data_IF_006294266846
#
_entry.id   IF_006294266846
#
_cell.length_a   1.000
_cell.length_b   1.000
_cell.length_c   1.000
_cell.angle_alpha   90.00
_cell.angle_beta   90.00
_cell.angle_gamma   90.00
#
_symmetry.space_group_name_H-M   'P 1'
#
loop_
_entity.id
_entity.type
_entity.pdbx_description
1 polymer ?
#
# COMPACT_ATOMS: atom_id res chain seq x y z
N UNK A 1 -69.01 -21.76 -53.22
CA UNK A 1 -68.08 -21.67 -51.85
C UNK A 1 -67.14 -22.78 -51.31
N UNK A 2 -67.09 -24.18 -51.16
CA UNK A 2 -66.83 -24.92 -50.80
C UNK A 2 -65.43 -25.56 -52.25
N UNK A 3 -65.49 -25.15 -53.51
CA UNK A 3 -64.26 -25.69 -54.28
C UNK A 3 -62.90 -24.38 -54.04
N UNK A 4 -63.32 -23.13 -53.70
CA UNK A 4 -62.90 -21.92 -53.54
C UNK A 4 -62.39 -21.96 -51.99
N UNK A 5 -62.54 -22.36 -50.71
CA UNK A 5 -61.62 -23.22 -49.66
C UNK A 5 -60.62 -24.19 -50.27
N UNK A 6 -61.24 -24.99 -50.94
CA UNK A 6 -60.27 -26.04 -50.99
C UNK A 6 -58.49 -25.35 -51.96
N UNK A 7 -58.93 -24.97 -52.64
CA UNK A 7 -58.06 -24.28 -53.68
C UNK A 7 -57.29 -23.74 -52.60
N UNK A 8 -57.95 -22.95 -52.10
CA UNK A 8 -57.26 -21.86 -50.66
C UNK A 8 -56.11 -22.38 -50.28
N UNK A 9 -56.73 -23.80 -49.34
CA UNK A 9 -56.01 -24.42 -48.62
C UNK A 9 -55.07 -25.40 -48.89
N UNK A 10 -55.33 -25.98 -50.25
CA UNK A 10 -54.18 -26.83 -50.83
C UNK A 10 -52.95 -25.70 -51.21
N UNK A 11 -53.08 -24.45 -51.67
CA UNK A 11 -52.13 -24.02 -52.41
C UNK A 11 -51.51 -22.84 -51.34
N UNK A 12 -52.21 -21.42 -51.29
CA UNK A 12 -51.98 -20.70 -50.63
C UNK A 12 -51.44 -20.41 -48.81
N UNK A 13 -52.18 -21.37 -48.08
CA UNK A 13 -52.37 -22.00 -46.91
C UNK A 13 -50.80 -22.94 -46.57
N UNK A 14 -50.48 -23.97 -46.99
CA UNK A 14 -49.50 -24.50 -47.39
C UNK A 14 -47.99 -23.98 -47.70
N UNK A 15 -47.89 -22.63 -48.41
CA UNK A 15 -46.61 -21.65 -49.06
C UNK A 15 -46.65 -20.93 -47.75
N UNK A 16 -48.44 -20.43 -47.26
CA UNK A 16 -48.00 -19.32 -45.57
C UNK A 16 -47.29 -20.08 -44.47
N UNK A 17 -47.64 -21.23 -44.85
CA UNK A 17 -47.15 -21.64 -43.08
C UNK A 17 -45.92 -22.36 -43.68
N UNK A 18 -45.28 -22.86 -44.71
CA UNK A 18 -43.55 -22.70 -45.09
C UNK A 18 -43.04 -21.35 -44.97
N UNK A 19 -43.87 -20.55 -45.22
CA UNK A 19 -43.00 -18.83 -45.13
C UNK A 19 -42.69 -18.72 -43.90
N UNK A 20 -44.15 -18.77 -42.82
CA UNK A 20 -44.49 -18.69 -41.50
C UNK A 20 -43.05 -19.58 -41.02
N UNK A 21 -42.50 -20.44 -40.96
CA UNK A 21 -41.55 -21.69 -40.79
C UNK A 21 -39.85 -21.39 -40.99
N UNK A 22 -39.98 -20.86 -42.33
CA UNK A 22 -38.95 -19.88 -42.30
C UNK A 22 -38.59 -19.02 -41.69
N UNK A 23 -39.56 -17.83 -41.61
CA UNK A 23 -39.81 -16.83 -40.61
C UNK A 23 -39.08 -17.03 -39.28
N UNK A 24 -39.66 -18.09 -38.46
CA UNK A 24 -39.67 -18.16 -37.45
C UNK A 24 -38.21 -18.48 -37.00
N UNK A 25 -38.07 -19.41 -38.17
CA UNK A 25 -36.18 -19.99 -37.89
C UNK A 25 -35.50 -18.81 -37.76
N UNK A 26 -35.60 -17.51 -38.79
CA UNK A 26 -34.91 -16.49 -39.31
C UNK A 26 -34.79 -15.38 -38.06
N UNK A 27 -36.14 -15.28 -36.99
CA UNK A 27 -36.16 -14.51 -36.16
C UNK A 27 -35.26 -14.97 -34.51
N UNK A 28 -35.32 -16.23 -34.60
CA UNK A 28 -34.59 -16.97 -33.37
C UNK A 28 -32.68 -16.68 -33.83
N UNK A 29 -32.61 -17.07 -34.83
CA UNK A 29 -31.10 -17.36 -35.36
C UNK A 29 -30.54 -15.70 -35.00
N UNK A 30 -31.71 -14.58 -35.83
CA UNK A 30 -31.30 -13.43 -35.64
C UNK A 30 -31.50 -12.85 -33.96
N UNK A 31 -32.21 -13.29 -33.03
CA UNK A 31 -32.08 -12.65 -31.62
C UNK A 31 -30.87 -13.05 -31.14
N UNK A 32 -30.65 -14.53 -31.21
CA UNK A 32 -29.21 -15.27 -31.21
C UNK A 32 -27.69 -14.37 -31.35
N UNK A 33 -27.98 -13.88 -32.53
CA UNK A 33 -26.97 -13.58 -33.42
C UNK A 33 -26.54 -12.23 -32.02
N UNK A 34 -28.06 -11.16 -32.25
CA UNK A 34 -28.34 -9.94 -31.26
C UNK A 34 -27.34 -10.42 -30.29
N UNK A 35 -27.74 -11.31 -29.25
CA UNK A 35 -27.57 -11.40 -28.01
C UNK A 35 -26.29 -11.95 -28.11
N UNK A 36 -25.59 -12.57 -29.17
CA UNK A 36 -24.08 -13.06 -28.86
C UNK A 36 -22.91 -11.78 -29.46
N UNK A 37 -23.60 -11.48 -30.04
CA UNK A 37 -22.58 -9.72 -30.56
C UNK A 37 -22.80 -8.58 -29.53
N UNK A 38 -23.99 -8.48 -29.29
CA UNK A 38 -24.04 -7.50 -27.68
C UNK A 38 -23.12 -7.89 -26.32
N UNK A 39 -22.90 -9.69 -26.31
CA UNK A 39 -21.89 -9.95 -25.42
C UNK A 39 -20.59 -9.76 -25.24
N UNK A 40 -20.05 -10.11 -26.97
CA UNK A 40 -18.81 -9.71 -27.30
C UNK A 40 -18.11 -7.98 -27.08
N UNK A 41 -19.38 -7.07 -27.55
CA UNK A 41 -19.24 -5.59 -27.74
C UNK A 41 -19.15 -5.37 -25.75
N UNK A 42 -19.52 -5.95 -25.08
CA UNK A 42 -19.38 -5.75 -23.55
C UNK A 42 -18.00 -6.38 -23.33
N UNK A 43 -17.34 -7.76 -23.86
CA UNK A 43 -16.30 -8.03 -23.27
C UNK A 43 -15.40 -6.92 -24.07
N UNK A 44 -15.30 -6.41 -24.74
CA UNK A 44 -14.59 -5.77 -25.65
C UNK A 44 -14.58 -4.05 -24.60
N UNK A 45 -16.01 -4.02 -24.76
CA UNK A 45 -15.63 -3.04 -23.70
C UNK A 45 -15.45 -2.75 -22.24
N UNK A 46 -15.29 -3.94 -21.84
CA UNK A 46 -14.96 -4.14 -20.26
C UNK A 46 -13.46 -4.74 -20.39
N UNK A 47 -13.37 -4.86 -21.53
CA UNK A 47 -11.25 -5.35 -21.66
C UNK A 47 -10.07 -4.46 -21.14
N UNK A 48 -10.86 -3.09 -21.27
CA UNK A 48 -9.90 -1.88 -21.29
C UNK A 48 -9.90 -1.62 -19.64
N UNK A 49 -10.95 -2.06 -18.88
CA UNK A 49 -10.44 -1.63 -17.94
C UNK A 49 -10.37 -2.60 -17.03
N UNK A 50 -9.99 -4.15 -17.04
CA UNK A 50 -9.45 -4.83 -16.63
C UNK A 50 -8.16 -4.48 -16.68
N UNK A 51 -7.72 -4.01 -17.64
CA UNK A 51 -6.73 -3.72 -18.37
C UNK A 51 -5.69 -2.89 -17.11
N UNK A 52 -6.34 -1.64 -17.36
CA UNK A 52 -6.24 -0.12 -16.51
C UNK A 52 -6.30 -0.80 -15.02
N UNK A 53 -7.64 -1.51 -14.52
CA UNK A 53 -6.82 -2.24 -13.15
C UNK A 53 -5.92 -3.10 -12.65
N UNK A 54 -5.48 -3.86 -13.90
CA UNK A 54 -4.00 -5.08 -13.91
C UNK A 54 -3.04 -3.45 -13.56
N UNK A 55 -2.81 -2.25 -14.02
CA UNK A 55 -1.84 -2.07 -14.40
C UNK A 55 -1.70 -0.65 -13.17
N UNK A 56 -2.81 -0.49 -12.88
CA UNK A 56 -3.02 0.41 -10.86
C UNK A 56 -2.68 -0.37 -10.20
N UNK A 57 -2.96 -1.61 -10.01
CA UNK A 57 -2.36 -2.51 -8.80
C UNK A 57 -1.12 -2.91 -8.79
N UNK A 58 -0.39 -2.95 -9.89
CA UNK A 58 1.06 -2.90 -9.86
C UNK A 58 2.07 -1.90 -9.81
N UNK A 59 1.44 -0.39 -9.99
CA UNK A 59 1.93 0.87 -9.41
C UNK A 59 1.61 1.19 -8.23
N UNK A 60 0.50 0.58 -7.63
CA UNK A 60 0.28 0.78 -6.13
C UNK A 60 1.04 0.04 -5.40
N UNK A 61 1.55 -1.43 -5.58
CA UNK A 61 2.05 -2.43 -5.58
C UNK A 61 3.73 -1.95 -5.54
N UNK A 62 3.99 -1.39 -6.37
CA UNK A 62 5.82 -0.85 -6.42
C UNK A 62 5.80 0.57 -5.49
N UNK A 63 4.38 0.95 -5.08
CA UNK A 63 4.89 2.50 -4.58
C UNK A 63 4.65 2.01 -2.74
N UNK A 64 3.88 0.89 -2.70
CA UNK A 64 3.59 0.08 -1.31
C UNK A 64 5.62 -0.52 -1.15
N UNK A 65 5.72 -1.25 -2.02
CA UNK A 65 7.09 -2.26 -1.05
C UNK A 65 8.28 -0.99 -1.67
N UNK A 66 8.03 -0.19 -3.01
CA UNK A 66 9.56 1.12 -2.30
C UNK A 66 9.04 1.86 -0.67
N UNK A 67 7.96 2.19 -0.46
CA UNK A 67 7.98 3.09 0.84
C UNK A 67 8.39 1.64 1.80
N UNK A 68 7.91 0.52 1.94
CA UNK A 68 8.41 0.10 2.45
C UNK A 68 10.38 -0.50 2.79
N UNK A 69 10.86 0.04 1.73
CA UNK A 69 12.23 -0.36 1.42
C UNK A 69 12.70 1.42 2.42
N UNK A 70 12.36 1.98 1.60
CA UNK A 70 12.57 3.77 2.37
C UNK A 70 12.40 3.96 3.97
N UNK A 71 11.33 3.47 4.60
CA UNK A 71 11.05 3.14 5.78
C UNK A 71 11.81 1.84 7.00
N UNK A 72 12.38 0.76 5.64
CA UNK A 72 13.45 -0.03 6.24
C UNK A 72 15.17 0.90 6.06
N UNK A 73 15.07 1.75 5.51
CA UNK A 73 17.00 2.33 5.39
C UNK A 73 16.31 3.29 6.56
N UNK A 74 15.28 3.79 6.72
CA UNK A 74 15.38 4.88 7.51
C UNK A 74 15.72 4.34 9.21
N UNK A 75 14.42 3.33 9.22
CA UNK A 75 15.01 2.83 10.69
C UNK A 75 16.55 2.01 11.14
N UNK A 76 17.03 1.94 9.88
CA UNK A 76 18.75 1.08 9.76
C UNK A 76 19.48 2.49 10.53
N UNK A 77 19.40 3.84 9.61
CA UNK A 77 19.57 4.79 9.60
C UNK A 77 19.55 5.37 10.91
N UNK A 78 18.26 5.35 12.09
CA UNK A 78 18.06 5.72 13.56
C UNK A 78 18.53 4.97 14.31
N UNK A 79 19.04 3.54 13.82
CA UNK A 79 19.38 2.46 14.88
C UNK A 79 20.82 2.87 14.58
N UNK A 80 21.68 3.04 13.96
CA UNK A 80 23.04 3.62 13.87
C UNK A 80 23.65 4.73 15.04
N UNK A 81 22.24 5.77 14.68
CA UNK A 81 22.53 7.53 15.14
C UNK A 81 22.27 6.62 17.13
N UNK A 82 20.99 6.16 16.84
CA UNK A 82 21.15 5.43 18.52
C UNK A 82 22.76 4.62 18.74
N UNK A 83 23.37 3.75 18.22
CA UNK A 83 24.36 3.50 18.65
C UNK A 83 25.47 4.60 18.83
N UNK A 84 25.44 5.33 18.34
CA UNK A 84 26.66 6.26 18.13
C UNK A 84 26.35 7.49 19.10
N UNK A 85 25.54 7.35 19.73
CA UNK A 85 25.11 8.18 20.57
C UNK A 85 25.18 8.07 21.90
N UNK A 86 24.75 6.01 21.94
CA UNK A 86 25.64 5.61 23.11
C UNK A 86 26.60 5.65 23.36
N UNK A 87 27.18 5.50 22.38
CA UNK A 87 29.06 5.51 22.25
C UNK A 87 29.36 7.07 22.96
N UNK A 88 29.27 8.28 22.48
CA UNK A 88 29.50 9.22 22.76
C UNK A 88 29.13 9.24 24.35
N UNK A 89 27.93 8.86 24.49
CA UNK A 89 27.60 9.21 26.30
C UNK A 89 28.21 8.38 27.13
N UNK A 90 28.54 7.23 26.73
CA UNK A 90 29.98 6.48 27.48
C UNK A 90 31.30 7.05 27.65
N UNK A 91 31.14 7.34 26.25
CA UNK A 91 32.97 8.43 26.79
C UNK A 91 32.82 9.88 27.37
N UNK A 92 31.51 10.40 26.90
CA UNK A 92 31.27 11.72 28.09
C UNK A 92 31.52 11.48 29.52
N UNK A 93 31.04 10.27 30.06
CA UNK A 93 30.53 9.61 31.18
C UNK A 93 31.69 9.56 31.88
N UNK A 94 32.33 8.93 31.09
CA UNK A 94 34.50 8.50 31.46
C UNK A 94 34.89 9.55 31.35
N UNK A 95 34.91 10.65 30.48
CA UNK A 95 35.69 12.08 31.01
C UNK A 95 35.43 12.57 31.96
N UNK A 96 34.03 12.36 32.14
CA UNK A 96 33.13 13.46 33.66
C UNK A 96 34.15 12.86 34.98
N UNK A 97 34.48 11.37 34.85
CA UNK A 97 35.20 10.37 36.16
C UNK A 97 36.25 10.80 35.81
N UNK A 98 36.72 10.75 34.90
CA UNK A 98 38.16 11.26 34.94
C UNK A 98 38.72 12.16 35.30
N UNK A 99 37.44 13.90 35.08
CA UNK A 99 37.65 14.93 35.17
C UNK A 99 37.40 14.82 37.25
N UNK A 100 36.56 14.27 37.82
CA UNK A 100 36.33 14.29 38.98
C UNK A 100 37.14 13.48 40.03
N UNK A 101 38.09 12.22 39.30
CA UNK A 101 39.21 11.91 39.72
C UNK A 101 40.38 12.85 39.87
N UNK A 102 40.49 13.42 38.66
CA UNK A 102 41.94 14.95 38.60
C UNK A 102 41.72 15.45 39.51
N UNK A 103 40.01 16.07 40.00
CA UNK A 103 39.59 17.37 40.86
C UNK A 103 40.11 16.86 42.41
N UNK A 104 40.03 15.57 42.79
CA UNK A 104 39.75 14.93 44.05
C UNK A 104 41.30 14.34 44.47
N UNK A 105 42.17 13.84 43.25
CA UNK A 105 43.88 13.79 43.74
C UNK A 105 45.09 14.22 42.77
N UNK A 106 44.11 15.56 42.26
CA UNK A 106 45.18 16.52 42.13
C UNK A 106 44.26 18.00 41.87
N UNK A 107 43.47 18.46 42.49
CA UNK A 107 42.92 19.84 42.73
C UNK A 107 43.76 20.35 44.20
N UNK A 108 44.03 19.26 45.27
CA UNK A 108 44.60 19.25 46.65
C UNK A 108 46.04 19.54 46.38
N UNK A 109 46.76 19.17 45.19
CA UNK A 109 47.92 19.63 45.88
C UNK A 109 48.83 20.51 45.59
N UNK A 110 48.12 21.50 44.92
CA UNK A 110 49.21 22.93 44.84
C UNK A 110 48.41 23.82 46.78
N UNK A 111 47.51 23.35 47.09
CA UNK A 111 46.96 23.88 48.28
C UNK A 111 47.30 22.69 49.68
N UNK A 112 47.56 21.92 48.97
CA UNK A 112 48.32 20.74 50.32
C UNK A 112 49.92 21.13 50.70
N UNK A 113 50.66 21.65 49.28
CA UNK A 113 51.55 22.02 49.16
C UNK A 113 52.10 23.44 49.61
N UNK A 114 50.95 24.07 49.30
CA UNK A 114 51.09 25.46 49.72
C UNK A 114 50.66 26.09 51.05
N UNK A 115 49.86 25.44 51.57
CA UNK A 115 49.11 25.52 52.87
C UNK A 115 50.01 26.01 54.10
N UNK A 116 50.54 24.27 54.08
CA UNK A 116 51.34 24.45 55.62
C UNK A 116 52.58 25.37 55.23
N UNK A 117 53.54 26.15 54.28
CA UNK A 117 54.51 26.35 53.99
C UNK A 117 53.60 27.96 54.11
N UNK A 118 52.62 28.57 54.21
CA UNK A 118 51.99 29.66 54.43
C UNK A 118 51.81 29.91 55.57
N UNK A 119 51.15 28.67 56.42
CA UNK A 119 51.05 28.53 58.02
C UNK A 119 52.50 29.10 58.84
N UNK A 120 53.70 28.05 58.38
CA UNK A 120 55.05 28.09 58.71
C UNK A 120 55.12 29.56 58.84
N UNK A 121 55.16 30.13 57.74
CA UNK A 121 55.64 31.77 57.21
C UNK A 121 55.19 32.59 58.28
N UNK A 122 53.65 32.07 58.26
CA UNK A 122 52.99 33.12 59.33
C UNK A 122 53.67 33.10 60.96
N UNK A 123 53.60 31.55 61.15
CA UNK A 123 53.76 31.38 62.33
C UNK A 123 55.25 31.73 62.76
N UNK A 124 55.72 32.02 61.61
CA UNK A 124 57.77 32.78 62.17
C UNK A 124 57.13 34.01 62.39
N UNK A 125 56.45 34.94 61.23
CA UNK A 125 56.71 36.20 61.83
C UNK A 125 56.10 36.58 62.91
N UNK A 126 54.85 35.54 63.61
CA UNK A 126 54.94 36.55 64.81
C UNK A 126 55.36 35.71 65.86
N UNK A 127 55.95 35.19 66.10
CA UNK A 127 57.44 34.61 66.85
C UNK A 127 58.47 35.34 66.60
N UNK A 128 58.60 36.34 65.93
CA UNK A 128 60.13 36.80 65.46
C UNK A 128 59.46 38.39 65.72
N UNK A 129 60.61 38.91 66.42
CA UNK A 129 60.44 40.91 66.22
C UNK A 129 60.95 41.40 65.07
N UNK A 130 59.85 42.45 64.45
CA UNK A 130 59.88 43.06 62.98
C UNK A 130 61.15 43.19 62.61
N UNK A 131 62.74 42.96 63.14
CA UNK A 131 64.14 43.40 63.23
C UNK A 131 64.39 41.95 62.26
N UNK A 132 64.04 40.65 62.44
CA UNK A 132 64.18 39.55 62.29
C UNK A 132 63.66 38.72 61.07
N UNK A 133 62.32 39.97 60.75
CA UNK A 133 61.66 38.98 59.68
C UNK A 133 61.87 38.34 58.87
N UNK A 134 63.19 38.75 58.35
CA UNK A 134 63.69 38.24 57.45
C UNK A 134 64.60 37.34 57.33
N UNK A 135 64.79 36.19 58.53
CA UNK A 135 64.62 34.92 58.51
C UNK A 135 63.89 34.00 58.52
N UNK A 136 62.41 34.55 57.99
CA UNK A 136 61.24 33.66 57.91
C UNK A 136 61.32 33.63 56.47
N UNK A 137 62.36 34.34 55.36
CA UNK A 137 62.24 34.42 53.87
C UNK A 137 62.38 33.17 53.36
N UNK A 138 63.19 32.42 53.63
CA UNK A 138 63.49 31.23 53.40
C UNK A 138 61.82 29.65 52.87
N UNK A 139 61.26 29.95 53.82
CA UNK A 139 59.54 29.53 53.69
C UNK A 139 58.80 29.63 52.55
N UNK A 140 59.37 31.26 52.10
CA UNK A 140 58.63 31.94 51.17
C UNK A 140 59.15 31.17 49.92
N UNK A 141 60.85 31.27 49.38
CA UNK A 141 61.18 30.63 48.13
C UNK A 141 60.40 28.96 48.28
N UNK A 142 60.58 28.09 49.37
CA UNK A 142 59.71 27.06 49.34
C UNK A 142 58.53 26.55 49.03
N UNK A 143 57.73 27.75 49.04
CA UNK A 143 56.61 27.71 48.26
C UNK A 143 56.18 27.69 47.09
N UNK A 144 57.02 28.71 46.57
CA UNK A 144 57.31 28.78 44.59
C UNK A 144 57.25 27.52 44.35
N UNK A 145 57.74 26.55 44.97
CA UNK A 145 58.12 24.94 44.09
C UNK A 145 56.53 24.43 44.31
N UNK A 146 55.77 24.88 45.18
CA UNK A 146 54.27 24.08 45.14
C UNK A 146 53.75 24.84 43.60
N UNK A 147 54.10 25.72 42.97
CA UNK A 147 53.77 26.38 41.60
C UNK A 147 53.43 25.46 40.92
N UNK A 148 54.53 24.51 40.75
CA UNK A 148 54.55 23.37 39.85
C UNK A 148 53.51 22.15 39.69
N UNK A 149 53.19 22.28 41.09
CA UNK A 149 51.76 21.37 41.12
C UNK A 149 50.89 22.11 40.56
N UNK A 150 50.52 23.27 40.20
CA UNK A 150 49.38 24.10 39.35
C UNK A 150 49.46 23.91 38.10
N UNK A 151 50.63 23.24 37.48
CA UNK A 151 50.31 22.76 36.06
C UNK A 151 49.59 21.54 36.00
N UNK A 152 49.82 20.66 36.82
CA UNK A 152 48.55 19.43 37.24
C UNK A 152 47.35 19.44 37.14
N UNK A 153 46.71 20.78 38.05
CA UNK A 153 45.82 21.22 37.54
C UNK A 153 45.13 21.91 36.40
N UNK A 154 46.17 22.23 35.60
CA UNK A 154 45.67 22.65 34.48
C UNK A 154 45.19 21.95 33.15
N UNK A 155 45.57 20.69 33.58
CA UNK A 155 46.08 19.30 33.29
C UNK A 155 44.47 18.85 32.98
N UNK A 156 43.86 18.92 34.43
CA UNK A 156 42.21 18.25 35.01
C UNK A 156 41.39 19.42 33.84
N UNK A 157 41.55 20.51 33.75
CA UNK A 157 40.96 21.04 33.17
C UNK A 157 40.32 21.09 31.49
N UNK A 158 41.36 20.13 31.13
CA UNK A 158 41.75 19.75 29.33
C UNK A 158 40.28 18.81 29.25
N UNK A 159 39.99 17.60 29.75
CA UNK A 159 39.10 17.15 29.48
C UNK A 159 37.69 17.78 29.81
N UNK A 160 37.48 18.92 30.47
CA UNK A 160 36.20 19.55 30.88
C UNK A 160 35.98 20.59 29.46
N UNK A 161 36.85 20.75 29.13
CA UNK A 161 36.94 21.79 27.51
C UNK A 161 36.39 20.83 26.68
N UNK A 162 36.65 19.93 26.40
CA UNK A 162 36.37 18.76 25.49
C UNK A 162 34.92 18.32 25.38
N UNK A 163 34.09 18.11 27.21
CA UNK A 163 33.33 17.83 27.43
C UNK A 163 32.15 18.83 26.41
N UNK A 164 32.54 20.26 26.82
CA UNK A 164 31.57 21.23 26.77
C UNK A 164 31.56 21.75 25.46
N UNK A 165 32.80 21.05 24.03
CA UNK A 165 32.73 21.51 22.38
C UNK A 165 31.82 19.98 22.31
N UNK A 166 32.30 18.74 22.69
CA UNK A 166 31.22 17.87 22.43
C UNK A 166 29.99 18.10 21.98
N UNK A 167 29.46 18.23 23.55
CA UNK A 167 28.07 18.53 23.99
C UNK A 167 27.47 19.68 22.36
N UNK A 168 28.18 20.55 22.59
CA UNK A 168 27.89 21.83 21.87
C UNK A 168 27.53 21.22 20.69
N UNK A 169 29.04 20.89 19.81
CA UNK A 169 28.94 20.71 18.22
C UNK A 169 28.83 19.61 17.88
N UNK A 170 28.67 18.50 18.70
CA UNK A 170 28.06 17.14 18.28
C UNK A 170 26.64 16.64 18.32
N UNK A 171 26.19 16.34 19.90
CA UNK A 171 25.81 16.17 20.55
C UNK A 171 24.34 16.79 19.50
N UNK A 172 24.28 18.28 20.17
CA UNK A 172 22.91 18.81 19.35
C UNK A 172 22.72 18.77 18.04
N UNK A 173 23.97 18.56 16.91
CA UNK A 173 23.85 18.34 15.83
C UNK A 173 23.51 16.93 15.73
N UNK A 174 23.63 15.88 16.22
CA UNK A 174 23.49 14.02 15.94
C UNK A 174 21.65 14.14 16.58
N UNK A 175 21.40 14.86 17.68
CA UNK A 175 19.91 14.82 18.48
C UNK A 175 19.11 15.75 16.87
N UNK A 176 19.23 16.71 16.23
CA UNK A 176 18.64 17.11 15.57
C UNK A 176 18.20 16.15 13.71
N UNK A 177 19.43 15.03 13.76
CA UNK A 177 19.63 14.42 12.29
C UNK A 177 18.73 13.27 12.83
N UNK A 178 18.97 12.99 14.16
CA UNK A 178 17.98 11.72 14.78
C UNK A 178 16.73 12.11 14.71
N UNK A 179 16.15 13.55 14.77
CA UNK A 179 14.46 13.65 14.88
C UNK A 179 14.35 14.06 13.78
N UNK A 180 14.79 14.51 12.70
CA UNK A 180 14.55 14.32 11.26
C UNK A 180 14.49 12.70 10.50
N UNK A 181 15.51 11.85 10.90
CA UNK A 181 15.20 10.90 10.52
C UNK A 181 13.67 10.12 11.02
N UNK A 182 13.79 10.15 12.14
CA UNK A 182 12.93 9.84 13.13
C UNK A 182 11.29 10.42 12.63
N UNK A 183 10.87 11.50 11.96
CA UNK A 183 10.04 12.73 11.30
C UNK A 183 9.85 11.66 10.28
N UNK A 184 10.39 11.37 8.89
CA UNK A 184 10.52 11.02 7.83
C UNK A 184 9.69 8.98 8.14
N UNK A 185 10.40 8.72 9.24
CA UNK A 185 9.95 7.03 9.52
C UNK A 185 8.79 7.33 9.60
N UNK A 186 8.14 8.61 10.46
CA UNK A 186 6.45 8.25 10.77
C UNK A 186 5.73 8.85 9.73
N UNK A 187 6.14 9.78 8.89
CA UNK A 187 6.01 9.95 7.94
C UNK A 187 5.83 9.28 6.83
N UNK A 188 6.10 8.50 6.30
CA UNK A 188 6.69 7.07 5.40
C UNK A 188 5.41 5.85 6.34
N UNK A 189 5.23 6.07 7.29
CA UNK A 189 4.52 5.20 7.88
C UNK A 189 2.82 5.89 7.67
N UNK A 190 2.76 6.85 7.97
CA UNK A 190 1.20 7.57 7.89
C UNK A 190 1.24 7.21 6.22
N UNK A 191 1.63 7.50 5.27
CA UNK A 191 2.14 7.46 3.73
C UNK A 191 1.35 6.32 3.10
N UNK A 192 2.21 5.04 4.05
CA UNK A 192 1.60 3.83 3.49
C UNK A 192 0.54 3.35 3.75
N UNK A 193 0.21 3.62 5.01
CA UNK A 193 -1.23 3.38 5.39
C UNK A 193 -2.47 4.18 4.66
N UNK A 194 -2.40 5.31 4.48
CA UNK A 194 -3.14 6.26 3.46
C UNK A 194 -3.12 5.46 2.17
N UNK A 195 -2.30 4.82 1.38
CA UNK A 195 -2.11 4.01 0.25
C UNK A 195 -2.80 2.86 0.37
N UNK A 196 -2.29 2.54 1.23
CA UNK A 196 -2.98 0.97 1.81
C UNK A 196 -4.36 0.79 1.79
N UNK A 197 -5.44 2.06 2.89
CA UNK A 197 -6.48 2.55 2.93
C UNK A 197 -7.07 3.22 1.63
N UNK A 198 -6.59 4.08 1.07
CA UNK A 198 -7.36 4.72 -0.17
C UNK A 198 -7.19 3.70 -1.55
N UNK A 199 -7.06 2.64 -1.82
CA UNK A 199 -6.67 1.72 -2.80
C UNK A 199 -7.20 0.49 -1.77
N UNK A 200 -7.19 0.20 -0.92
CA UNK A 200 -7.76 -1.14 -0.25
C UNK A 200 -9.60 -1.59 -0.90
N UNK A 201 -9.46 -1.77 -1.98
CA UNK A 201 -11.07 -2.00 -2.11
C UNK A 201 -10.97 -3.51 -3.18
N UNK A 202 -11.97 -3.96 -2.23
CA UNK A 202 -12.32 -5.21 -2.15
C UNK A 202 -13.01 -5.72 -3.52
N UNK A 203 -12.34 -5.15 -5.17
CA UNK A 203 -13.03 -5.09 -6.20
C UNK A 203 -13.10 -6.59 -6.65
N UNK A 204 -14.32 -7.29 -5.96
CA UNK A 204 -14.87 -8.58 -7.00
C UNK A 204 -15.21 -7.90 -7.74
N UNK A 205 -14.94 -7.96 -8.98
CA UNK A 205 -15.29 -7.70 -10.20
C UNK A 205 -16.34 -9.30 -10.38
N UNK A 206 -17.41 -9.42 -9.64
CA UNK A 206 -18.54 -9.94 -10.16
C UNK A 206 -19.17 -9.92 -11.01
N UNK A 207 -18.40 -10.72 -12.69
CA UNK A 207 -19.51 -10.43 -13.87
C UNK A 207 -20.71 -11.32 -13.86
N UNK A 208 -21.31 -10.78 -12.62
CA UNK A 208 -23.01 -11.21 -12.91
C UNK A 208 -23.68 -10.36 -14.19
N UNK A 209 -23.26 -9.98 -14.95
CA UNK A 209 -24.26 -10.19 -16.51
C UNK A 209 -25.27 -10.95 -16.53
N UNK A 210 -26.47 -11.14 -15.37
CA UNK A 210 -27.98 -11.25 -15.67
C UNK A 210 -28.48 -10.62 -16.84
N UNK A 211 -28.16 -11.09 -18.08
CA UNK A 211 -28.95 -9.97 -19.35
C UNK A 211 -30.35 -11.28 -19.25
N UNK A 212 -30.82 -11.11 -17.85
CA UNK A 212 -32.33 -11.72 -18.41
C UNK A 212 -32.78 -10.86 -19.15
N UNK A 213 -32.80 -10.33 -20.60
CA UNK A 213 -33.76 -10.00 -21.59
C UNK A 213 -34.63 -10.92 -20.73
N UNK A 214 -36.03 -10.89 -20.21
CA UNK A 214 -37.13 -10.86 -19.67
C UNK A 214 -38.02 -10.86 -20.06
N UNK A 215 -37.65 -11.81 -21.17
CA UNK A 215 -38.57 -12.95 -22.39
C UNK A 215 -39.20 -13.77 -21.69
N UNK A 216 -40.30 -13.98 -21.55
CA UNK A 216 -41.64 -14.76 -20.94
C UNK A 216 -41.47 -16.13 -21.48
N UNK A 217 -40.42 -16.42 -22.23
CA UNK A 217 -40.07 -17.77 -23.33
C UNK A 217 -38.96 -17.64 -24.03
N UNK A 218 -37.70 -18.28 -23.97
CA UNK A 218 -36.87 -18.49 -24.85
C UNK A 218 -37.24 -17.77 -26.48
N UNK A 219 -36.67 -17.89 -27.32
CA UNK A 219 -36.69 -17.85 -29.16
C UNK A 219 -36.52 -19.09 -29.44
N UNK A 220 -36.19 -20.44 -28.66
CA UNK A 220 -36.27 -21.66 -29.36
C UNK A 220 -37.94 -22.06 -28.88
N UNK A 221 -38.10 -21.69 -27.39
CA UNK A 221 -40.04 -22.13 -27.12
C UNK A 221 -40.53 -21.14 -28.11
N UNK A 222 -40.82 -19.85 -28.28
CA UNK A 222 -41.65 -19.10 -29.19
C UNK A 222 -41.67 -19.78 -30.46
N UNK A 223 -40.61 -20.21 -31.29
CA UNK A 223 -40.56 -20.87 -32.40
C UNK A 223 -41.70 -22.03 -32.68
N UNK A 224 -40.93 -22.80 -31.42
CA UNK A 224 -41.75 -24.33 -30.92
C UNK A 224 -43.09 -24.30 -30.89
N UNK A 225 -43.83 -22.93 -30.22
CA UNK A 225 -44.67 -23.11 -29.71
C UNK A 225 -45.41 -22.50 -30.97
N UNK A 226 -44.98 -21.48 -32.26
CA UNK A 226 -45.59 -20.91 -33.63
C UNK A 226 -46.11 -21.42 -34.11
N UNK A 227 -44.54 -23.38 -34.36
CA UNK A 227 -45.02 -23.65 -35.38
C UNK A 227 -45.96 -25.10 -34.68
N UNK A 228 -45.48 -25.33 -33.34
CA UNK A 228 -46.87 -26.34 -33.04
C UNK A 228 -48.12 -25.89 -33.70
N UNK A 229 -48.85 -24.53 -33.11
CA UNK A 229 -49.91 -24.32 -33.27
C UNK A 229 -50.38 -24.10 -34.55
N UNK A 230 -49.53 -23.45 -35.66
CA UNK A 230 -49.46 -23.36 -36.88
C UNK A 230 -49.92 -25.20 -37.70
N UNK A 231 -49.11 -25.98 -37.28
CA UNK A 231 -48.76 -27.09 -38.10
C UNK A 231 -50.60 -28.10 -37.26
N UNK A 232 -50.71 -27.87 -36.12
CA UNK A 232 -52.29 -28.24 -35.74
C UNK A 232 -53.31 -27.50 -36.39
N UNK A 233 -53.02 -26.33 -36.64
CA UNK A 233 -54.31 -25.56 -37.45
C UNK A 233 -54.59 -26.52 -38.89
N UNK A 234 -53.38 -26.21 -39.82
CA UNK A 234 -53.42 -26.70 -40.85
C UNK A 234 -53.32 -28.15 -40.81
N UNK A 235 -52.93 -28.81 -40.23
CA UNK A 235 -53.04 -30.47 -40.20
C UNK A 235 -54.36 -30.99 -40.08
N UNK A 236 -55.53 -29.86 -39.01
CA UNK A 236 -56.80 -30.38 -39.18
C UNK A 236 -57.70 -30.34 -40.45
N UNK A 237 -57.32 -28.75 -41.12
CA UNK A 237 -57.72 -28.75 -43.06
C UNK A 237 -57.27 -29.82 -43.79
N UNK A 238 -55.80 -29.46 -43.78
CA UNK A 238 -55.52 -30.41 -44.81
C UNK A 238 -55.89 -32.00 -44.89
N UNK A 239 -55.86 -32.38 -43.57
CA UNK A 239 -56.13 -33.84 -43.30
C UNK A 239 -58.22 -34.11 -43.69
N UNK A 240 -58.72 -33.32 -43.22
CA UNK A 240 -59.83 -33.34 -43.66
C UNK A 240 -59.86 -32.99 -45.58
N UNK A 241 -59.52 -32.13 -46.14
CA UNK A 241 -59.17 -32.06 -47.40
C UNK A 241 -58.62 -33.41 -48.31
N UNK A 242 -57.74 -34.18 -48.10
CA UNK A 242 -56.90 -34.79 -47.89
C UNK A 242 -57.85 -36.11 -48.12
N UNK A 243 -59.01 -36.70 -47.47
CA UNK A 243 -59.92 -37.24 -46.82
C UNK A 243 -61.19 -36.91 -48.38
N UNK A 244 -61.49 -35.76 -48.27
CA UNK A 244 -62.37 -35.49 -49.67
C UNK A 244 -61.80 -35.49 -50.83
N UNK A 245 -60.46 -34.88 -51.42
CA UNK A 245 -59.60 -35.23 -52.29
C UNK A 245 -59.78 -37.05 -53.22
N UNK A 246 -59.57 -37.80 -51.55
CA UNK A 246 -59.14 -39.36 -52.31
C UNK A 246 -60.69 -39.43 -52.09
N UNK A 247 -61.63 -39.65 -51.66
CA UNK A 247 -63.23 -39.42 -52.09
C UNK A 247 -63.58 -39.25 -53.07
N UNK A 248 -63.18 -38.12 -53.95
CA UNK A 248 -63.80 -37.62 -55.07
C UNK A 248 -62.97 -38.46 -56.39
N UNK A 249 -61.73 -38.80 -55.60
CA UNK A 249 -60.62 -39.73 -56.95
C UNK A 249 -61.58 -40.92 -57.05
N UNK A 250 -61.73 -41.60 -55.80
CA UNK A 250 -62.54 -42.75 -56.03
C UNK A 250 -63.69 -43.10 -56.25
N UNK A 251 -64.77 -41.96 -55.92
CA UNK A 251 -65.42 -41.65 -57.26
C UNK A 251 -65.76 -41.33 -58.68
N UNK A 252 -64.31 -40.38 -59.18
CA UNK A 252 -64.57 -40.48 -60.23
C UNK A 252 -63.53 -42.12 -61.09
N UNK A 253 -62.76 -42.70 -60.35
CA UNK A 253 -62.83 -44.21 -60.58
C UNK A 253 -63.42 -45.39 -60.55
N UNK A 254 -64.59 -45.03 -59.62
CA UNK A 254 -66.27 -46.06 -59.68
C UNK A 254 -66.75 -45.74 -61.17
N UNK A 255 -67.10 -44.14 -61.03
CA UNK A 255 -68.16 -43.53 -62.41
C UNK A 255 -67.40 -43.96 -63.93
N UNK A 256 -66.08 -44.18 -63.79
CA UNK A 256 -64.98 -44.48 -64.91
C UNK A 256 -64.90 -45.44 -65.28
N UNK A 257 -64.74 -46.78 -64.18
CA UNK A 257 -64.86 -48.34 -64.86
C UNK A 257 -66.14 -48.98 -64.86
N UNK A 258 -67.80 -47.87 -64.35
CA UNK A 258 -68.99 -48.63 -64.69
C UNK A 258 -69.46 -47.93 -65.31
#
# INVERSE_FOLDING_TARGET
>A
MAYIYFLVLTGPAENFAANVEVLSRGLSCGQEKVANETRRMLEVATSPLKAVYDRVKKVIKLLLDFGALMKKAFLSIKDLFTEIFAAIRRAIRWLHNLVNVCNRRMGEPYEKCRKPLMDAYSDCLEMMPDILDWLCSPVKVVEQVCYVAKVITVLCAIPAMIIDFVKVQVIDRIERARKNVAFFVAAMRSFLERVYTAFYVNITVTHQYNYSLEFSRTPGEVRRHVLKELHARVAVFTGLFRLLSNGVLVAFLYVAYT
#
